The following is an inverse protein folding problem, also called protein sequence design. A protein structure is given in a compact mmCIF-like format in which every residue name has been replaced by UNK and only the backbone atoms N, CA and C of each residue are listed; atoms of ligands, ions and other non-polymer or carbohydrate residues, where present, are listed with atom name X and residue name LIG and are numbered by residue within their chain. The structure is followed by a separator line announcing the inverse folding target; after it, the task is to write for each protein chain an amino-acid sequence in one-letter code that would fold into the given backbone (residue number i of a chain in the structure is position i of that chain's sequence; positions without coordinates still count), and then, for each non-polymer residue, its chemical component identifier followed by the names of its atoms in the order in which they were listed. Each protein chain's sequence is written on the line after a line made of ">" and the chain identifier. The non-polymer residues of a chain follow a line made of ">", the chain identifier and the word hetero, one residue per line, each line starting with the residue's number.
data_IF_741418087613
#
_entry.id   IF_741418087613
#
_cell.length_a   1.000
_cell.length_b   1.000
_cell.length_c   1.000
_cell.angle_alpha   90.00
_cell.angle_beta   90.00
_cell.angle_gamma   90.00
#
_symmetry.space_group_name_H-M   'P 1'
#
loop_
_entity.id
_entity.type
_entity.pdbx_description
1 polymer ?
#
# COMPACT_ATOMS: atom_id res chain seq x y z
N UNK A 1 -12.36 -23.45 20.06
CA UNK A 1 -12.14 -22.97 21.25
C UNK A 1 -11.50 -21.83 21.55
N UNK A 2 -11.55 -20.71 21.44
CA UNK A 2 -11.08 -19.49 21.37
C UNK A 2 -10.42 -19.79 23.00
N UNK A 3 -9.22 -19.31 23.87
CA UNK A 3 -9.12 -19.19 24.87
C UNK A 3 -9.20 -17.59 25.07
N UNK A 4 -10.12 -17.30 25.48
CA UNK A 4 -10.49 -15.57 26.00
C UNK A 4 -9.80 -15.61 26.98
N UNK A 5 -8.52 -15.31 27.17
CA UNK A 5 -7.28 -14.95 28.15
C UNK A 5 -8.54 -13.92 29.20
N UNK A 6 -8.93 -14.44 30.64
CA UNK A 6 -9.00 -13.75 31.54
C UNK A 6 -9.41 -12.36 31.51
N UNK A 7 -10.10 -11.08 31.66
CA UNK A 7 -10.52 -10.12 31.69
C UNK A 7 -9.40 -9.48 32.33
N UNK A 8 -8.83 -9.77 33.56
CA UNK A 8 -7.56 -9.31 34.24
C UNK A 8 -6.48 -8.80 33.44
N UNK A 9 -6.29 -9.80 32.92
CA UNK A 9 -4.99 -9.64 31.84
C UNK A 9 -5.12 -8.60 30.73
N UNK A 10 -5.98 -8.30 30.67
CA UNK A 10 -6.17 -6.79 29.37
C UNK A 10 -5.82 -5.96 30.35
N UNK A 11 -6.26 -5.83 31.80
CA UNK A 11 -5.78 -4.39 32.67
C UNK A 11 -4.76 -4.21 32.99
N UNK A 12 -3.42 -5.22 32.38
CA UNK A 12 -2.09 -5.05 32.42
C UNK A 12 -1.41 -4.50 31.59
N UNK A 13 -2.56 -4.41 30.50
CA UNK A 13 -1.24 -3.51 29.26
C UNK A 13 -0.67 -2.22 29.38
N UNK A 14 0.48 -1.88 29.22
CA UNK A 14 0.96 -0.48 29.31
C UNK A 14 0.43 0.36 28.08
N UNK A 15 -0.23 1.22 28.84
CA UNK A 15 -0.95 2.70 27.83
C UNK A 15 0.09 2.56 26.86
N UNK A 16 -0.69 2.72 25.56
CA UNK A 16 -0.21 3.06 24.02
C UNK A 16 0.25 4.38 24.11
N UNK A 17 1.64 4.44 23.99
CA UNK A 17 2.44 6.17 23.84
C UNK A 17 1.94 6.50 22.71
N UNK A 18 0.86 7.48 22.85
CA UNK A 18 1.09 8.19 21.97
C UNK A 18 1.50 9.62 21.10
N UNK A 19 2.03 9.78 20.04
CA UNK A 19 3.31 10.69 19.44
C UNK A 19 2.46 11.35 18.29
N UNK A 20 3.14 12.63 18.14
CA UNK A 20 2.90 12.83 16.76
C UNK A 20 4.58 13.15 16.24
N UNK A 21 4.92 12.89 15.21
CA UNK A 21 6.48 12.41 14.72
C UNK A 21 6.48 14.04 13.88
N UNK A 22 7.51 14.71 13.54
CA UNK A 22 8.14 15.44 12.60
C UNK A 22 7.63 14.65 11.24
N UNK A 23 7.46 15.43 9.98
CA UNK A 23 7.71 15.04 8.85
C UNK A 23 9.04 14.86 8.44
N UNK A 24 9.07 13.31 7.53
CA UNK A 24 10.12 12.29 7.09
C UNK A 24 10.31 12.28 6.30
N UNK A 25 11.32 12.34 5.52
CA UNK A 25 11.76 11.64 4.07
C UNK A 25 11.76 10.18 4.23
N UNK A 26 12.08 9.51 5.16
CA UNK A 26 11.99 8.10 5.46
C UNK A 26 11.01 7.44 5.32
N UNK A 27 9.90 8.37 5.92
CA UNK A 27 8.51 7.91 5.49
C UNK A 27 7.87 8.38 4.63
N UNK A 28 7.91 9.38 3.80
CA UNK A 28 7.17 10.21 2.64
C UNK A 28 8.16 9.15 1.47
N UNK A 29 9.28 9.26 1.08
CA UNK A 29 9.61 9.18 -0.28
C UNK A 29 8.99 7.42 -0.50
N UNK A 30 9.66 6.68 0.21
CA UNK A 30 8.76 5.13 0.65
C UNK A 30 7.50 5.17 -0.11
N UNK A 31 6.65 6.10 0.93
CA UNK A 31 5.07 6.56 0.82
C UNK A 31 4.52 6.59 -1.08
N UNK A 32 5.51 7.82 -1.13
CA UNK A 32 5.32 8.07 -3.14
C UNK A 32 5.70 6.89 -3.65
N UNK A 33 6.56 5.80 -3.54
CA UNK A 33 6.87 4.84 -4.30
C UNK A 33 5.80 4.29 -4.13
N UNK A 34 4.83 3.87 -2.93
CA UNK A 34 3.48 2.93 -3.40
C UNK A 34 2.48 3.51 -3.90
N UNK A 35 2.34 5.17 -3.63
CA UNK A 35 1.46 5.44 -4.38
C UNK A 35 1.58 5.59 -6.04
N UNK A 36 2.68 5.80 -7.00
CA UNK A 36 2.99 5.57 -8.14
C UNK A 36 2.92 4.22 -8.52
N UNK A 37 3.40 2.91 -7.53
CA UNK A 37 2.80 2.03 -8.05
C UNK A 37 2.00 1.49 -8.31
N UNK A 38 0.94 1.98 -7.26
CA UNK A 38 -0.61 2.23 -7.47
C UNK A 38 -1.35 2.77 -8.59
N UNK A 39 -0.87 3.79 -9.02
CA UNK A 39 -1.15 4.59 -10.22
C UNK A 39 -0.60 3.89 -11.66
N UNK A 40 0.52 3.29 -11.56
CA UNK A 40 0.65 2.64 -12.51
C UNK A 40 -0.33 1.13 -12.48
N UNK A 41 -0.80 0.68 -11.38
CA UNK A 41 -1.67 -0.56 -11.93
C UNK A 41 -3.41 -0.15 -11.83
N UNK A 42 -3.61 1.50 -12.58
CA UNK A 42 -4.93 1.78 -12.49
C UNK A 42 -5.61 1.97 -10.84
N UNK A 43 -5.56 1.74 -9.73
CA UNK A 43 -5.81 2.17 -8.44
C UNK A 43 -6.20 3.22 -8.30
N UNK A 44 -7.29 4.02 -7.40
CA UNK A 44 -7.16 5.50 -7.26
C UNK A 44 -6.03 5.58 -6.58
N UNK A 45 -5.91 7.07 -6.78
CA UNK A 45 -5.17 7.68 -6.42
C UNK A 45 -5.80 9.16 -5.59
N UNK A 46 -4.82 9.50 -4.94
CA UNK A 46 -5.32 10.96 -3.90
C UNK A 46 -5.24 12.06 -4.60
N UNK A 47 -4.33 12.03 -5.51
CA UNK A 47 -4.18 12.98 -6.24
C UNK A 47 -3.89 12.95 -7.82
N UNK A 48 -4.25 14.03 -8.85
CA UNK A 48 -3.95 13.67 -10.18
C UNK A 48 -2.51 14.10 -10.59
N UNK A 49 -1.61 14.19 -9.46
CA UNK A 49 -0.34 14.60 -10.17
C UNK A 49 0.48 13.22 -9.86
N UNK A 50 0.08 12.38 -8.96
CA UNK A 50 0.53 11.16 -8.31
C UNK A 50 0.27 10.37 -9.93
N UNK A 51 -1.10 10.70 -10.64
CA UNK A 51 -0.86 10.00 -11.96
C UNK A 51 -0.48 10.67 -13.09
N UNK A 52 -0.49 11.70 -13.30
CA UNK A 52 0.66 12.35 -14.52
C UNK A 52 1.61 11.94 -14.09
N UNK A 53 2.58 11.92 -13.00
CA UNK A 53 4.06 11.28 -12.78
C UNK A 53 3.90 10.07 -12.99
N UNK A 54 3.20 8.88 -12.48
CA UNK A 54 3.49 7.38 -13.26
C UNK A 54 3.36 7.54 -14.52
N UNK A 55 2.52 8.15 -15.41
CA UNK A 55 2.56 7.91 -16.53
C UNK A 55 3.63 8.55 -17.51
N UNK A 56 3.90 9.62 -16.78
CA UNK A 56 5.48 10.45 -17.35
C UNK A 56 7.07 9.43 -17.45
N UNK A 57 6.45 8.23 -16.36
CA UNK A 57 7.88 7.67 -15.77
C UNK A 57 8.04 6.65 -17.76
N UNK A 58 9.25 6.33 -17.81
CA UNK A 58 9.58 6.31 -18.96
C UNK A 58 9.57 4.37 -18.72
N UNK A 59 9.15 3.71 -19.73
CA UNK A 59 8.85 2.42 -19.60
C UNK A 59 9.85 1.36 -19.39
N UNK A 60 11.18 1.24 -19.52
CA UNK A 60 12.33 1.07 -19.33
C UNK A 60 12.40 0.80 -17.97
N UNK A 61 12.13 1.85 -17.27
CA UNK A 61 12.18 2.48 -15.94
C UNK A 61 11.37 1.63 -15.17
N UNK A 62 9.93 1.32 -15.24
CA UNK A 62 8.57 1.01 -15.43
C UNK A 62 9.16 -0.59 -15.26
N UNK A 63 9.46 -1.23 -16.61
CA UNK A 63 9.85 -2.58 -16.76
C UNK A 63 10.63 -3.20 -15.62
N UNK A 64 11.80 -2.37 -15.58
CA UNK A 64 13.14 -2.18 -14.40
C UNK A 64 12.77 -2.73 -13.12
N UNK A 65 11.49 -2.14 -12.71
CA UNK A 65 11.37 -1.57 -11.23
C UNK A 65 10.30 -2.64 -10.64
N UNK A 66 10.12 -3.97 -11.55
CA UNK A 66 8.74 -4.97 -11.29
C UNK A 66 9.26 -5.75 -10.57
N UNK A 67 10.48 -6.04 -10.36
CA UNK A 67 11.42 -6.72 -9.12
C UNK A 67 11.34 -6.62 -7.49
N UNK A 68 11.80 -4.69 -7.73
CA UNK A 68 11.84 -3.78 -6.91
C UNK A 68 10.38 -3.61 -6.25
N UNK A 69 9.11 -3.39 -6.60
CA UNK A 69 8.07 -3.76 -6.18
C UNK A 69 7.88 -4.99 -5.46
N UNK A 70 8.24 -5.86 -5.63
CA UNK A 70 7.71 -7.30 -5.34
C UNK A 70 8.31 -7.42 -4.16
N UNK A 71 10.03 -7.10 -4.39
CA UNK A 71 10.97 -7.25 -2.70
C UNK A 71 10.38 -6.12 -1.94
N UNK A 72 10.41 -5.47 -2.02
CA UNK A 72 9.75 -4.20 -1.18
C UNK A 72 8.24 -3.94 -1.00
N UNK A 73 7.85 -4.74 -1.97
CA UNK A 73 5.96 -4.53 -0.98
C UNK A 73 5.48 -3.21 -1.90
N UNK A 74 5.35 -2.75 -2.81
CA UNK A 74 5.41 -1.71 -2.92
C UNK A 74 5.77 -0.27 -2.67
N UNK A 75 6.92 -0.90 -1.71
CA UNK A 75 7.79 0.47 -0.92
C UNK A 75 7.23 0.43 0.59
N UNK A 76 6.70 -0.79 1.06
CA UNK A 76 6.09 -0.43 2.52
C UNK A 76 7.85 -1.40 3.75
N UNK A 77 7.96 -1.61 2.30
CA UNK A 77 9.04 -2.79 3.41
C UNK A 77 10.12 -1.95 3.70
N UNK A 78 10.52 -0.80 2.50
CA UNK A 78 11.34 0.05 2.19
C UNK A 78 11.20 1.10 3.60
N UNK A 79 9.98 1.48 3.36
CA UNK A 79 9.55 2.69 4.52
C UNK A 79 9.93 2.16 6.23
N UNK A 80 9.52 0.88 6.21
CA UNK A 80 9.71 0.52 7.84
C UNK A 80 11.67 0.55 8.16
N UNK A 81 12.40 -0.34 6.50
CA UNK A 81 14.06 -0.19 7.23
C UNK A 81 14.25 1.08 7.09
N UNK A 82 13.94 2.18 6.49
CA UNK A 82 14.57 3.28 6.45
C UNK A 82 14.13 4.44 8.08
N UNK A 83 12.93 3.94 8.64
CA UNK A 83 12.58 4.62 9.77
C UNK A 83 13.31 4.16 11.04
N UNK A 84 13.42 2.75 10.84
CA UNK A 84 14.69 2.02 12.04
C UNK A 84 15.93 1.86 12.37
N UNK A 85 16.35 2.14 10.41
CA UNK A 85 18.07 1.54 10.15
C UNK A 85 18.64 3.49 10.53
N UNK A 86 17.81 4.75 9.97
CA UNK A 86 18.07 5.68 9.95
C UNK A 86 17.74 6.44 11.33
N UNK A 87 19.37 7.12 12.05
CA UNK A 87 19.25 7.60 13.22
C UNK A 87 17.95 8.22 13.11
N UNK A 88 17.11 9.18 14.62
CA UNK A 88 16.49 9.93 14.48
C UNK A 88 16.79 11.19 14.41
N UNK A 89 18.25 11.19 14.19
CA UNK A 89 18.42 12.87 14.06
C UNK A 89 19.65 12.65 12.70
N UNK A 90 19.15 11.92 11.58
CA UNK A 90 20.18 11.67 10.36
C UNK A 90 19.03 12.81 9.29
N UNK A 91 19.84 13.83 8.63
CA UNK A 91 20.11 14.80 7.56
C UNK A 91 18.76 14.29 6.79
N UNK A 92 19.04 12.83 6.65
CA UNK A 92 18.33 12.10 5.83
C UNK A 92 16.80 12.07 6.00
N UNK A 93 15.89 12.57 7.20
CA UNK A 93 14.74 12.33 7.04
C UNK A 93 14.33 13.86 6.60
N UNK A 94 15.07 14.77 6.41
CA UNK A 94 15.18 16.19 6.01
C UNK A 94 15.33 16.39 4.72
N UNK A 95 16.45 16.00 4.27
CA UNK A 95 17.00 16.09 2.86
C UNK A 95 17.68 14.81 1.70
N UNK A 96 16.97 15.08 0.83
CA UNK A 96 16.70 13.94 -0.34
C UNK A 96 18.42 13.50 -0.63
N UNK A 97 19.19 14.22 -0.98
CA UNK A 97 20.72 14.30 -1.22
C UNK A 97 21.29 12.84 0.05
N UNK A 98 20.95 13.60 1.60
CA UNK A 98 21.40 12.77 2.57
C UNK A 98 20.65 11.56 2.65
N UNK A 99 19.62 11.31 2.60
CA UNK A 99 18.41 10.32 2.02
C UNK A 99 18.85 9.06 0.89
N UNK A 100 19.22 9.66 -0.21
CA UNK A 100 19.77 9.15 -1.49
C UNK A 100 21.19 8.27 -1.13
N UNK A 101 21.93 9.12 -0.67
CA UNK A 101 23.24 8.58 -0.47
C UNK A 101 23.44 7.40 1.07
N UNK A 102 22.21 8.14 1.89
CA UNK A 102 22.24 6.56 2.80
C UNK A 102 22.08 5.20 2.09
N UNK A 103 20.66 5.14 1.39
CA UNK A 103 20.67 4.14 0.74
C UNK A 103 21.78 3.57 -0.29
N UNK A 104 22.56 4.48 -0.93
CA UNK A 104 23.40 4.20 -1.63
C UNK A 104 24.59 3.98 -1.12
N UNK A 105 25.05 3.78 -0.01
CA UNK A 105 25.82 3.78 0.69
C UNK A 105 25.51 2.09 1.74
N UNK A 106 24.29 1.50 1.54
CA UNK A 106 24.13 0.19 1.70
C UNK A 106 25.34 -0.64 1.41
N UNK A 107 25.38 -1.91 1.67
CA UNK A 107 26.52 -2.86 1.11
C UNK A 107 25.47 -3.63 0.94
N UNK A 108 25.81 -4.36 0.07
CA UNK A 108 25.22 -5.82 -0.87
C UNK A 108 24.47 -6.77 0.07
N UNK A 109 25.18 -7.02 1.19
CA UNK A 109 24.95 -7.99 2.14
C UNK A 109 23.70 -7.27 2.98
N UNK A 110 23.71 -5.61 3.52
CA UNK A 110 22.51 -5.31 3.73
C UNK A 110 21.07 -5.16 2.48
N UNK A 111 21.40 -4.87 1.67
CA UNK A 111 20.49 -4.94 0.47
C UNK A 111 19.60 -6.72 0.25
N UNK A 112 20.66 -7.56 0.47
CA UNK A 112 20.51 -8.93 0.95
C UNK A 112 19.41 -9.26 1.89
N UNK A 113 19.42 -8.27 2.89
CA UNK A 113 18.63 -8.49 4.34
C UNK A 113 17.78 -7.80 3.51
N UNK A 114 17.28 -7.00 3.00
CA UNK A 114 16.18 -5.86 2.86
C UNK A 114 15.39 -7.07 2.00
N UNK A 115 15.69 -7.51 0.80
CA UNK A 115 15.18 -8.35 -0.34
C UNK A 115 14.80 -9.65 0.67
N UNK A 116 15.44 -10.25 1.75
CA UNK A 116 15.23 -11.70 2.08
C UNK A 116 14.17 -10.99 3.21
N UNK A 117 14.17 -10.21 3.74
CA UNK A 117 12.85 -9.71 4.45
C UNK A 117 11.62 -8.87 4.03
N UNK A 118 11.56 -8.43 2.99
CA UNK A 118 10.69 -8.07 1.77
C UNK A 118 10.03 -9.84 1.39
N UNK A 119 10.69 -10.64 1.13
CA UNK A 119 10.23 -12.00 0.11
C UNK A 119 9.05 -12.65 1.70
N UNK A 120 10.40 -12.57 2.78
CA UNK A 120 9.48 -13.08 4.27
C UNK A 120 8.04 -12.26 4.12
N UNK A 121 7.96 -11.09 4.08
CA UNK A 121 7.07 -10.29 4.40
C UNK A 121 5.55 -10.21 3.58
N UNK A 122 5.81 -10.70 2.45
CA UNK A 122 4.71 -10.97 0.95
C UNK A 122 4.39 -12.41 1.34
N UNK A 123 4.79 -12.94 1.80
CA UNK A 123 4.77 -14.62 2.31
C UNK A 123 3.58 -14.73 3.13
N UNK A 124 4.22 -14.14 4.43
CA UNK A 124 3.10 -13.59 5.83
C UNK A 124 2.15 -12.92 4.90
N UNK A 125 2.10 -11.86 4.37
CA UNK A 125 0.93 -11.20 3.92
C UNK A 125 0.20 -12.56 3.48
N UNK A 126 0.58 -13.25 2.51
CA UNK A 126 -0.37 -14.19 1.68
C UNK A 126 -0.78 -15.26 2.62
N UNK A 127 -0.15 -15.38 3.77
CA UNK A 127 -0.50 -16.76 5.07
C UNK A 127 -0.43 -16.25 6.65
N UNK A 128 -1.05 -15.28 6.48
CA UNK A 128 -1.05 -14.43 8.24
C UNK A 128 -1.03 -15.49 9.38
N UNK A 129 -1.21 -16.67 9.08
CA UNK A 129 -1.34 -18.06 10.00
C UNK A 129 0.25 -18.36 10.34
N UNK A 130 0.91 -17.75 9.99
CA UNK A 130 2.62 -17.31 10.18
C UNK A 130 2.97 -16.76 10.97
N UNK A 131 1.90 -16.19 11.33
CA UNK A 131 2.23 -15.12 12.54
C UNK A 131 3.13 -13.95 12.25
N UNK A 132 3.94 -12.95 12.89
CA UNK A 132 4.34 -11.35 12.65
C UNK A 132 6.22 -11.98 12.26
N UNK A 133 6.20 -11.40 11.21
CA UNK A 133 7.66 -12.09 10.97
C UNK A 133 8.44 -11.13 11.94
N UNK A 134 9.98 -11.33 11.41
CA UNK A 134 11.23 -10.50 12.21
C UNK A 134 10.99 -8.67 11.35
N UNK A 135 11.09 -8.03 12.98
CA UNK A 135 10.96 -6.21 12.66
C UNK A 135 12.15 -5.88 11.55
N UNK A 136 12.18 -4.80 11.07
CA UNK A 136 13.19 -4.10 10.07
C UNK A 136 13.95 -3.83 11.21
N UNK A 137 13.76 -3.08 12.19
CA UNK A 137 14.61 -2.90 13.43
C UNK A 137 16.18 -3.67 13.25
N UNK A 138 15.55 -5.00 13.16
CA UNK A 138 16.44 -6.33 13.55
C UNK A 138 17.48 -6.72 12.17
N UNK A 139 17.42 -6.24 10.99
CA UNK A 139 17.89 -6.48 10.36
C UNK A 139 19.43 -6.32 9.99
N UNK A 140 20.29 -7.70 9.61
CA UNK A 140 21.84 -7.77 10.00
C UNK A 140 21.96 -7.92 8.20
N UNK A 141 23.16 -7.52 7.89
CA UNK A 141 23.81 -7.64 7.03
C UNK A 141 24.38 -9.28 6.37
N UNK A 142 23.57 -9.99 5.29
CA UNK A 142 23.53 -11.37 5.19
C UNK A 142 24.70 -11.93 3.48
N UNK A 143 26.03 -12.23 3.77
CA UNK A 143 26.27 -12.24 2.78
C UNK A 143 26.01 -12.67 1.51
N UNK A 144 25.36 -13.43 1.44
CA UNK A 144 24.50 -14.03 0.28
C UNK A 144 22.85 -14.14 0.91
N UNK A 145 21.88 -14.11 -0.66
CA UNK A 145 20.93 -14.08 -0.49
C UNK A 145 20.79 -15.90 0.02
N UNK A 146 19.41 -15.64 0.85
CA UNK A 146 19.33 -16.81 1.64
C UNK A 146 18.29 -17.78 0.88
N UNK A 147 18.44 -19.08 1.50
CA UNK A 147 17.32 -20.50 0.67
C UNK A 147 16.26 -20.03 1.10
N UNK A 148 15.44 -18.91 1.65
CA UNK A 148 14.23 -18.33 1.65
C UNK A 148 13.95 -17.11 0.42
N UNK A 149 14.85 -16.46 -0.02
CA UNK A 149 14.85 -15.92 -1.58
C UNK A 149 15.28 -16.93 -2.94
N UNK A 150 15.67 -17.25 -2.93
CA UNK A 150 16.25 -18.56 -3.57
C UNK A 150 15.02 -19.58 -4.02
N UNK A 151 14.19 -19.97 -3.39
CA UNK A 151 13.81 -21.11 -3.25
C UNK A 151 12.40 -20.30 -3.73
N UNK A 152 12.31 -19.39 -3.13
CA UNK A 152 10.62 -18.35 -3.00
C UNK A 152 10.30 -17.29 -3.60
N UNK A 153 11.34 -16.83 -3.95
CA UNK A 153 11.48 -15.54 -4.45
C UNK A 153 10.54 -15.91 -6.27
N UNK A 154 10.90 -16.67 -6.89
CA UNK A 154 9.52 -17.12 -7.64
C UNK A 154 8.17 -17.23 -7.73
N UNK A 155 7.71 -17.71 -6.58
CA UNK A 155 6.67 -18.12 -5.89
C UNK A 155 5.98 -16.43 -5.75
N UNK A 156 6.82 -16.14 -4.95
CA UNK A 156 6.20 -14.16 -4.57
C UNK A 156 6.12 -13.84 -6.17
N UNK A 157 7.38 -13.98 -6.92
CA UNK A 157 7.10 -12.75 -7.44
C UNK A 157 5.80 -13.72 -9.08
N UNK A 158 5.36 -14.55 -9.10
CA UNK A 158 4.17 -14.97 -9.49
C UNK A 158 2.80 -14.80 -8.48
N UNK A 159 2.95 -14.24 -7.26
CA UNK A 159 1.73 -14.32 -6.86
C UNK A 159 1.28 -13.29 -7.35
N UNK A 160 2.32 -11.70 -7.15
CA UNK A 160 2.36 -10.69 -8.10
C UNK A 160 1.75 -10.46 -9.33
N UNK A 161 1.77 -11.20 -9.92
CA UNK A 161 1.52 -11.70 -11.01
C UNK A 161 2.54 -10.88 -12.17
N UNK A 162 3.50 -10.64 -11.76
CA UNK A 162 5.27 -10.27 -12.06
C UNK A 162 4.91 -11.18 -13.80
N UNK A 163 5.12 -10.28 -14.62
CA UNK A 163 5.41 -10.96 -16.15
C UNK A 163 6.99 -11.47 -16.41
N UNK A 164 6.93 -12.44 -16.81
CA UNK A 164 7.61 -12.83 -17.06
C UNK A 164 9.40 -13.73 -15.71
N UNK A 165 8.53 -13.90 -14.52
CA UNK A 165 8.66 -13.91 -13.58
C UNK A 165 9.71 -14.98 -13.59
N UNK A 166 10.11 -15.93 -14.15
CA UNK A 166 10.95 -16.77 -14.18
C UNK A 166 12.02 -16.54 -14.62
N UNK A 167 11.87 -15.44 -15.84
CA UNK A 167 13.65 -14.83 -16.20
C UNK A 167 14.16 -13.53 -15.32
N UNK A 168 13.03 -13.19 -14.54
CA UNK A 168 13.23 -11.91 -13.32
C UNK A 168 13.73 -12.67 -11.83
N UNK A 169 13.50 -13.63 -11.53
CA UNK A 169 14.02 -14.19 -10.30
C UNK A 169 15.18 -14.40 -10.03
N UNK A 170 16.60 -13.96 -11.03
CA UNK A 170 17.67 -13.74 -10.58
C UNK A 170 18.27 -12.18 -10.31
N UNK A 171 16.81 -12.05 -10.68
CA UNK A 171 17.57 -10.03 -10.19
C UNK A 171 17.30 -10.18 -8.84
N UNK A 172 16.35 -11.02 -7.96
CA UNK A 172 16.52 -10.80 -6.54
C UNK A 172 17.44 -11.22 -5.74
N UNK A 173 18.45 -11.88 -6.74
CA UNK A 173 20.11 -12.45 -6.49
C UNK A 173 20.90 -11.56 -6.43
N UNK A 174 20.45 -10.48 -7.26
CA UNK A 174 21.66 -9.36 -7.58
C UNK A 174 21.74 -7.95 -6.84
N UNK A 175 21.99 -7.99 -5.39
CA UNK A 175 21.77 -7.02 -4.68
C UNK A 175 22.17 -5.33 -5.47
N UNK A 176 23.19 -5.27 -6.37
CA UNK A 176 23.78 -4.15 -6.92
C UNK A 176 22.63 -3.90 -7.65
N UNK A 177 22.19 -4.20 -8.42
CA UNK A 177 21.77 -3.61 -9.19
C UNK A 177 20.11 -3.92 -9.09
N UNK A 178 19.54 -4.49 -7.66
CA UNK A 178 18.40 -4.28 -7.50
C UNK A 178 18.47 -2.50 -6.41
N UNK A 179 19.71 -2.57 -6.04
CA UNK A 179 20.26 -0.99 -5.33
C UNK A 179 19.98 0.37 -6.42
N UNK A 180 20.63 -0.09 -7.35
CA UNK A 180 20.65 0.40 -8.74
C UNK A 180 19.05 1.23 -8.84
N UNK A 181 18.57 0.21 -9.46
CA UNK A 181 17.35 0.58 -9.78
C UNK A 181 16.28 0.49 -9.12
N UNK A 182 16.27 0.53 -7.44
CA UNK A 182 15.73 1.41 -6.75
C UNK A 182 15.86 2.89 -6.96
N UNK A 183 17.21 3.58 -6.62
CA UNK A 183 18.00 4.50 -6.29
C UNK A 183 17.25 5.13 -7.79
N UNK A 184 17.07 4.78 -8.88
CA UNK A 184 16.98 5.94 -9.93
C UNK A 184 15.24 5.57 -10.18
N UNK A 185 14.43 4.78 -9.44
CA UNK A 185 13.13 5.24 -9.36
C UNK A 185 12.90 5.84 -8.48
N UNK A 186 13.60 5.83 -7.07
CA UNK A 186 13.67 6.95 -5.82
C UNK A 186 13.80 8.43 -6.76
N UNK A 187 14.90 8.90 -7.38
CA UNK A 187 15.45 9.70 -8.28
C UNK A 187 14.04 10.22 -9.50
N UNK A 188 13.86 9.93 -10.37
CA UNK A 188 12.43 9.47 -10.92
C UNK A 188 11.05 9.98 -10.32
N UNK A 189 10.63 9.74 -8.95
CA UNK A 189 9.26 10.38 -7.82
C UNK A 189 10.23 11.29 -7.33
N UNK A 190 11.44 11.79 -7.17
CA UNK A 190 11.82 12.64 -6.38
C UNK A 190 11.56 14.14 -7.81
N UNK A 191 12.38 14.31 -8.72
CA UNK A 191 12.55 15.10 -9.51
C UNK A 191 11.33 15.46 -10.50
N UNK A 192 10.51 13.84 -10.69
CA UNK A 192 8.94 14.41 -11.19
C UNK A 192 8.13 14.97 -10.73
N UNK A 193 7.99 14.83 -9.25
CA UNK A 193 7.02 15.57 -8.14
C UNK A 193 7.24 15.95 -6.73
N UNK A 194 7.93 14.69 -6.26
CA UNK A 194 8.14 14.61 -4.68
C UNK A 194 8.95 15.30 -3.90
N UNK A 195 10.17 16.16 -4.92
CA UNK A 195 10.85 17.15 -4.37
C UNK A 195 10.18 18.65 -4.29
N UNK A 196 9.11 18.96 -5.14
CA UNK A 196 8.75 20.41 -5.31
C UNK A 196 7.31 20.07 -4.48
N UNK A 197 6.61 19.40 -4.49
CA UNK A 197 5.69 18.97 -3.82
C UNK A 197 6.09 19.13 -2.00
N UNK A 198 7.34 18.35 -1.80
CA UNK A 198 8.16 18.24 -0.97
C UNK A 198 8.24 19.65 -0.30
N UNK A 199 8.99 20.46 -0.86
CA UNK A 199 9.24 22.06 -0.44
C UNK A 199 8.24 22.58 -0.48
N UNK A 200 7.17 22.76 -1.18
CA UNK A 200 5.82 23.58 -1.16
C UNK A 200 5.17 23.53 -0.01
N UNK A 201 5.02 21.97 0.86
CA UNK A 201 4.42 21.59 1.60
C UNK A 201 5.03 21.88 2.76
N UNK A 202 6.24 21.62 3.11
CA UNK A 202 7.22 21.28 4.23
C UNK A 202 6.74 21.95 5.37
N UNK A 203 6.76 23.68 5.12
CA UNK A 203 6.08 24.47 6.37
C UNK A 203 5.12 24.48 6.67
N UNK A 204 4.21 23.58 5.84
CA UNK A 204 2.60 23.27 6.81
C UNK A 204 2.64 21.78 7.39
N UNK A 205 3.04 20.84 6.80
CA UNK A 205 4.03 19.88 7.56
C UNK A 205 3.99 20.02 8.74
N UNK A 206 5.01 20.60 8.57
CA UNK A 206 5.68 20.90 10.28
C UNK A 206 4.90 21.71 11.32
N UNK A 207 3.93 22.92 10.94
CA UNK A 207 3.36 23.35 11.36
C UNK A 207 2.48 22.40 11.93
N UNK A 208 1.95 21.87 11.15
CA UNK A 208 0.42 20.07 11.60
C UNK A 208 1.47 19.76 12.52
N UNK A 209 2.70 19.20 12.72
CA UNK A 209 3.07 18.78 13.04
C UNK A 209 3.07 19.33 14.87
N UNK A 210 4.03 20.55 14.86
CA UNK A 210 4.15 21.55 16.00
C UNK A 210 2.90 21.83 16.94
N UNK A 211 1.73 22.28 15.65
CA UNK A 211 0.21 22.29 17.00
C UNK A 211 -0.67 21.30 16.74
N UNK A 212 -0.31 20.06 16.97
CA UNK A 212 -0.85 18.68 17.06
C UNK A 212 -1.10 19.00 18.41
N UNK A 213 -2.26 18.78 19.34
CA UNK A 213 -2.95 18.96 20.44
C UNK A 213 -2.18 17.93 21.15
N UNK A 214 -1.91 18.03 23.00
CA UNK A 214 -1.48 16.58 23.76
C UNK A 214 -2.39 15.86 23.47
N UNK A 215 -2.25 14.40 23.87
CA UNK A 215 -3.26 13.25 24.11
C UNK A 215 -4.12 13.58 25.07
N UNK A 216 -5.38 13.47 24.99
CA UNK A 216 -6.51 13.89 25.94
C UNK A 216 -6.44 12.05 27.19
N UNK A 217 -6.72 12.86 28.56
CA UNK A 217 -7.04 11.48 29.29
C UNK A 217 -7.70 10.66 28.82
N UNK A 218 -7.57 9.48 28.58
CA UNK A 218 -8.12 8.17 28.28
C UNK A 218 -8.18 8.57 27.26
N UNK A 219 -7.60 9.04 25.96
CA UNK A 219 -7.66 8.92 24.58
C UNK A 219 -6.96 7.83 24.23
N UNK A 220 -7.12 7.06 23.14
CA UNK A 220 -7.38 5.30 22.71
C UNK A 220 -6.27 5.57 21.41
N UNK A 221 -6.02 5.19 20.28
CA UNK A 221 -4.87 4.82 19.16
C UNK A 221 -5.76 5.69 17.83
N UNK A 222 -7.10 5.26 18.05
CA UNK A 222 -8.07 5.25 16.83
C UNK A 222 -8.68 6.38 17.49
N UNK A 223 -9.17 7.40 18.09
CA UNK A 223 -9.30 8.45 18.43
C UNK A 223 -7.85 9.61 18.81
N UNK A 224 -6.66 9.21 18.80
CA UNK A 224 -5.74 9.60 18.60
C UNK A 224 -5.48 10.02 16.95
N UNK A 225 -5.53 9.27 16.15
CA UNK A 225 -5.58 9.51 14.96
C UNK A 225 -6.86 10.13 14.31
N UNK A 226 -7.95 10.16 15.12
CA UNK A 226 -9.17 10.94 14.62
C UNK A 226 -9.02 12.51 14.93
N UNK A 227 -8.36 12.57 16.00
CA UNK A 227 -7.99 13.93 16.39
C UNK A 227 -6.83 14.60 16.18
N UNK A 228 -6.05 14.21 15.28
CA UNK A 228 -5.05 14.55 14.68
C UNK A 228 -5.22 14.79 13.40
N UNK A 229 -5.29 13.82 13.01
CA UNK A 229 -5.83 13.82 11.54
C UNK A 229 -6.97 14.22 10.71
N UNK A 230 -8.14 14.03 11.76
CA UNK A 230 -9.33 14.99 11.12
C UNK A 230 -10.53 13.35 10.56
N UNK A 231 -8.99 12.18 10.72
CA UNK A 231 -9.96 10.70 9.58
C UNK A 231 -10.24 9.76 10.61
N UNK A 232 -11.20 8.85 10.34
CA UNK A 232 -11.29 7.81 10.94
C UNK A 232 -9.73 6.65 10.66
N UNK A 233 -9.38 5.93 11.20
CA UNK A 233 -8.86 4.40 10.60
C UNK A 233 -10.15 4.00 10.01
N UNK A 234 -10.05 3.12 9.73
CA UNK A 234 -10.67 1.49 8.77
C UNK A 234 -10.72 0.50 10.15
N UNK A 235 -11.41 -0.19 10.50
CA UNK A 235 -11.80 -0.91 11.09
C UNK A 235 -10.58 -1.88 11.55
N UNK A 236 -10.21 -2.34 9.67
CA UNK A 236 -9.13 -3.76 9.87
C UNK A 236 -7.40 -2.72 10.74
N UNK A 237 -7.49 -1.28 10.31
CA UNK A 237 -6.08 -0.30 10.84
C UNK A 237 -6.85 0.07 12.72
N UNK A 238 -7.65 0.20 12.74
CA UNK A 238 -8.02 0.66 14.28
C UNK A 238 -7.62 -0.36 15.54
N UNK A 239 -7.68 -1.75 14.91
CA UNK A 239 -8.02 -2.60 16.18
C UNK A 239 -6.10 -2.70 16.33
N UNK A 240 -5.13 -2.96 15.07
CA UNK A 240 -4.11 -2.96 15.11
C UNK A 240 -3.28 -1.70 16.01
N UNK A 241 -4.00 -0.39 15.95
CA UNK A 241 -3.67 0.65 16.29
C UNK A 241 -4.07 0.77 18.09
N UNK A 242 -5.23 0.39 17.83
CA UNK A 242 -5.04 0.06 19.98
C UNK A 242 -4.27 -0.93 20.68
N UNK A 243 -3.70 -1.75 19.34
CA UNK A 243 -2.76 -3.02 20.05
C UNK A 243 -1.59 -2.42 20.44
N UNK A 244 -1.32 -1.15 19.87
CA UNK A 244 0.32 -0.81 19.46
C UNK A 244 0.96 -0.43 21.13
N UNK A 245 2.09 -0.92 21.08
CA UNK A 245 2.86 -0.32 22.21
C UNK A 245 3.26 1.42 22.12
N UNK A 246 3.39 1.84 20.76
CA UNK A 246 3.85 3.06 20.09
C UNK A 246 3.06 3.39 19.23
N UNK A 247 2.20 4.66 19.31
CA UNK A 247 1.54 4.83 17.80
C UNK A 247 2.20 6.10 17.31
N UNK A 248 2.52 6.31 16.05
CA UNK A 248 3.54 7.55 15.79
C UNK A 248 2.55 8.09 14.59
N UNK A 249 1.73 9.60 14.96
CA UNK A 249 1.57 10.02 13.77
C UNK A 249 2.19 10.90 12.98
N UNK A 250 2.18 10.75 11.72
CA UNK A 250 3.53 11.78 10.75
C UNK A 250 2.82 12.06 9.64
N UNK A 251 2.84 13.72 9.72
CA UNK A 251 2.19 14.52 8.05
C UNK A 251 3.15 14.39 7.28
N UNK A 252 2.53 13.79 6.23
CA UNK A 252 3.23 13.55 4.78
C UNK A 252 2.32 14.27 3.51
N UNK A 253 3.17 14.41 2.25
CA UNK A 253 2.98 14.71 1.35
C UNK A 253 2.23 13.63 0.76
N UNK A 254 0.87 13.91 -0.37
CA UNK A 254 0.32 13.28 -1.37
C UNK A 254 -1.29 12.35 -0.86
N UNK A 255 -1.32 11.71 0.15
CA UNK A 255 -2.33 11.52 1.13
C UNK A 255 -3.29 11.65 0.76
N UNK A 256 -3.74 13.26 0.07
CA UNK A 256 -4.72 13.82 0.26
C UNK A 256 -6.17 13.56 1.87
N UNK A 257 -7.08 12.85 1.59
CA UNK A 257 -8.28 12.24 2.84
C UNK A 257 -7.79 10.95 3.13
N UNK A 258 -6.73 10.21 2.90
CA UNK A 258 -6.50 8.90 2.90
C UNK A 258 -5.46 8.85 3.80
N UNK A 259 -5.19 7.50 4.79
CA UNK A 259 -4.29 7.08 5.85
C UNK A 259 -3.90 6.45 5.61
N UNK A 260 -1.78 6.06 5.73
CA UNK A 260 -1.25 5.16 5.23
C UNK A 260 -0.49 4.69 6.48
N UNK A 261 -1.23 3.44 7.03
CA UNK A 261 -1.37 2.87 8.28
C UNK A 261 0.06 1.74 8.24
N UNK A 262 0.41 1.34 8.64
CA UNK A 262 1.54 0.12 9.06
C UNK A 262 1.89 0.18 10.51
N UNK A 263 2.06 -1.25 10.99
CA UNK A 263 2.91 -1.96 11.98
C UNK A 263 4.05 -2.54 11.87
N UNK A 264 5.11 -2.34 12.78
CA UNK A 264 6.49 -3.19 12.96
C UNK A 264 6.37 -2.90 14.62
N UNK A 265 7.62 -2.38 15.00
CA UNK A 265 7.69 -2.56 16.58
C UNK A 265 7.07 -1.33 16.87
N UNK A 266 6.94 -0.42 15.93
CA UNK A 266 5.50 0.81 16.81
C UNK A 266 4.72 0.86 15.24
N UNK A 267 3.39 1.17 15.57
CA UNK A 267 2.43 1.38 14.37
C UNK A 267 2.69 2.91 14.31
N UNK A 268 2.81 3.36 12.97
CA UNK A 268 2.71 4.77 12.38
C UNK A 268 1.67 5.06 11.31
N UNK A 269 1.25 6.24 11.02
CA UNK A 269 0.01 6.64 10.58
C UNK A 269 0.51 7.97 9.70
N UNK A 270 1.03 7.59 8.48
CA UNK A 270 0.90 9.18 7.90
C UNK A 270 -0.43 9.21 7.22
N UNK A 271 -0.50 10.83 7.02
CA UNK A 271 -1.89 11.54 6.96
C UNK A 271 -1.22 12.81 6.20
N UNK A 272 -1.47 13.34 5.10
CA UNK A 272 -1.75 14.87 4.85
C UNK A 272 -2.50 15.57 5.55
N UNK A 273 -1.77 16.85 6.27
CA UNK A 273 -2.77 17.65 6.74
C UNK A 273 -3.56 18.77 6.02
N UNK A 274 -4.95 18.19 6.34
CA UNK A 274 -5.73 18.97 5.57
C UNK A 274 -5.85 20.71 6.25
N UNK A 275 -6.63 21.63 5.48
CA UNK A 275 -7.00 23.12 5.68
C UNK A 275 -8.43 22.83 6.29
N UNK A 276 -8.48 22.78 7.76
CA UNK A 276 -9.88 22.35 8.11
C UNK A 276 -10.95 22.89 8.20
N UNK A 277 -11.87 22.11 7.47
CA UNK A 277 -13.25 21.91 7.41
C UNK A 277 -13.88 20.79 7.45
N UNK A 278 -14.31 20.74 8.87
CA UNK A 278 -15.31 19.47 9.02
C UNK A 278 -14.57 18.09 8.79
N UNK A 279 -15.24 17.32 10.34
CA UNK A 279 -14.54 16.03 10.39
C UNK A 279 -15.55 15.25 9.59
N UNK A 280 -15.05 14.24 9.08
CA UNK A 280 -15.04 13.20 7.65
C UNK A 280 -14.37 11.86 7.59
N UNK A 281 -14.97 11.22 7.57
CA UNK A 281 -14.41 9.62 7.58
C UNK A 281 -13.16 9.51 6.81
N UNK A 282 -11.74 9.37 7.50
CA UNK A 282 -10.54 8.51 6.55
C UNK A 282 -10.80 7.64 5.89
N UNK A 283 -10.56 7.12 4.35
CA UNK A 283 -10.69 6.02 3.62
C UNK A 283 -9.12 5.50 3.55
N UNK A 284 -8.80 4.63 3.95
CA UNK A 284 -7.13 3.92 3.95
C UNK A 284 -6.74 3.50 2.20
N UNK A 285 -5.56 4.07 2.01
CA UNK A 285 -5.14 4.21 0.46
C UNK A 285 -5.44 2.32 0.02
N UNK A 286 -4.81 1.79 1.03
CA UNK A 286 -5.16 0.58 0.53
C UNK A 286 -5.96 0.12 0.14
N UNK A 287 -7.58 0.68 0.60
CA UNK A 287 -8.95 0.50 0.42
C UNK A 287 -9.48 0.88 -0.64
N UNK A 288 -9.05 2.01 -0.78
CA UNK A 288 -9.48 2.94 -2.35
C UNK A 288 -8.85 2.31 -3.21
N UNK A 289 -7.37 1.94 -3.31
CA UNK A 289 -6.59 1.07 -4.19
C UNK A 289 -7.54 -0.15 -4.66
N UNK A 290 -8.33 -0.97 -3.74
CA UNK A 290 -8.56 -1.80 -3.80
C UNK A 290 -10.19 -1.77 -4.75
N UNK A 291 -10.84 -0.58 -3.78
CA UNK A 291 -12.00 -0.33 -4.81
C UNK A 291 -12.45 0.28 -5.55
N UNK A 292 -11.49 1.87 -6.64
CA UNK A 292 -11.81 2.28 -7.27
C UNK A 292 -11.81 1.15 -8.86
N UNK A 293 -10.35 0.51 -8.81
CA UNK A 293 -11.02 -0.37 -9.99
C UNK A 293 -12.58 -0.85 -10.25
N UNK A 294 -12.88 -1.38 -9.08
CA UNK A 294 -14.35 -2.10 -9.08
C UNK A 294 -15.04 -0.76 -9.19
N UNK A 295 -15.32 0.29 -8.87
CA UNK A 295 -15.87 1.31 -9.09
C UNK A 295 -15.89 1.93 -10.53
N UNK A 296 -14.60 1.92 -11.17
CA UNK A 296 -14.33 2.61 -12.74
C UNK A 296 -15.24 1.87 -12.96
N UNK A 297 -14.92 0.55 -12.67
CA UNK A 297 -15.69 -0.94 -13.66
C UNK A 297 -17.38 -0.57 -13.79
N UNK A 298 -17.72 -0.28 -12.16
CA UNK A 298 -19.26 -0.72 -12.56
C UNK A 298 -19.89 0.73 -12.36
N UNK A 299 -19.22 1.69 -12.60
CA UNK A 299 -19.78 3.07 -13.28
C UNK A 299 -20.68 2.66 -14.62
N UNK A 300 -20.34 1.64 -15.38
CA UNK A 300 -20.68 2.21 -16.92
C UNK A 300 -21.76 1.47 -16.86
N UNK A 301 -22.50 1.83 -18.27
CA UNK A 301 -24.19 1.21 -17.79
C UNK A 301 -24.06 -0.01 -18.43
N UNK A 302 -23.20 -0.56 -19.77
CA UNK A 302 -22.79 -1.61 -20.14
C UNK A 302 -22.51 -2.83 -18.91
N UNK A 303 -21.49 -2.76 -18.48
CA UNK A 303 -20.93 -3.15 -17.87
C UNK A 303 -21.52 -3.29 -16.23
N UNK A 304 -22.37 -2.61 -15.80
CA UNK A 304 -23.55 -3.21 -15.13
C UNK A 304 -24.38 -3.90 -15.14
N UNK A 305 -25.24 -3.67 -16.49
CA UNK A 305 -26.43 -4.22 -17.17
C UNK A 305 -25.63 -6.12 -17.08
N UNK A 306 -23.95 -6.26 -17.79
CA UNK A 306 -23.24 -7.78 -17.43
C UNK A 306 -23.56 -8.24 -16.25
N UNK A 307 -23.04 -7.46 -14.97
CA UNK A 307 -23.40 -8.23 -13.43
C UNK A 307 -24.56 -7.98 -13.31
N UNK A 308 -25.42 -7.58 -13.54
CA UNK A 308 -26.64 -7.68 -12.62
C UNK A 308 -27.16 -9.54 -13.80
N UNK A 309 -26.96 -8.77 -14.83
CA UNK A 309 -27.50 -10.37 -15.78
C UNK A 309 -26.82 -11.20 -15.11
N UNK A 310 -25.56 -11.35 -14.71
CA UNK A 310 -24.27 -12.37 -14.67
C UNK A 310 -25.09 -12.71 -12.58
N UNK A 311 -25.65 -11.64 -11.61
CA UNK A 311 -25.85 -12.14 -10.47
C UNK A 311 -27.45 -13.04 -10.36
N UNK A 312 -28.00 -12.47 -11.77
CA UNK A 312 -29.35 -12.87 -11.99
C UNK A 312 -29.65 -14.36 -12.38
N UNK A 313 -28.56 -14.60 -13.33
CA UNK A 313 -28.91 -15.95 -14.19
C UNK A 313 -27.34 -16.57 -13.69
N UNK A 314 -26.71 -16.25 -12.98
CA UNK A 314 -25.38 -17.46 -12.88
C UNK A 314 -24.29 -17.25 -13.73
N UNK A 315 -23.13 -18.12 -14.30
CA UNK A 315 -22.64 -17.84 -15.10
C UNK A 315 -22.60 -18.01 -16.83
N UNK A 316 -22.80 -17.32 -17.01
CA UNK A 316 -22.78 -17.46 -18.75
C UNK A 316 -21.80 -17.20 -19.76
N UNK A 317 -21.92 -17.47 -21.29
CA UNK A 317 -20.91 -17.51 -22.03
C UNK A 317 -20.88 -16.36 -22.41
N UNK A 318 -19.72 -15.57 -23.34
CA UNK A 318 -19.81 -14.30 -24.05
C UNK A 318 -20.62 -14.73 -25.13
N UNK A 319 -21.65 -15.28 -25.80
CA UNK A 319 -22.71 -15.53 -26.52
C UNK A 319 -23.56 -15.29 -25.81
N UNK A 320 -24.04 -15.88 -24.74
CA UNK A 320 -25.07 -16.05 -24.14
C UNK A 320 -25.70 -13.91 -23.24
N UNK A 321 -24.30 -13.66 -23.00
CA UNK A 321 -24.36 -11.89 -22.39
C UNK A 321 -25.04 -11.54 -23.73
N UNK A 322 -24.43 -11.51 -24.97
CA UNK A 322 -24.32 -10.49 -26.09
C UNK A 322 -25.98 -10.92 -26.54
N UNK A 323 -26.11 -12.23 -26.59
CA UNK A 323 -27.44 -12.49 -26.78
C UNK A 323 -28.48 -11.92 -25.71
N UNK A 324 -28.46 -11.95 -24.33
CA UNK A 324 -28.92 -11.35 -22.99
C UNK A 324 -29.29 -9.79 -23.04
N UNK A 325 -28.03 -8.93 -23.90
CA UNK A 325 -28.01 -8.09 -23.41
C UNK A 325 -28.51 -6.83 -24.44
N UNK A 326 -28.51 -7.76 -25.89
CA UNK A 326 -28.80 -7.32 -27.13
C UNK A 326 -27.95 -6.32 -27.83
N UNK A 327 -26.62 -6.70 -27.49
CA UNK A 327 -25.28 -5.97 -27.91
C UNK A 327 -24.24 -7.19 -28.19
N UNK A 328 -23.54 -6.21 -29.46
CA UNK A 328 -22.31 -7.24 -30.02
C UNK A 328 -21.24 -8.14 -29.05
N UNK A 329 -21.08 -9.20 -29.71
CA UNK A 329 -20.08 -10.24 -28.64
C UNK A 329 -19.07 -9.47 -28.49
N UNK A 330 -18.22 -8.35 -30.07
CA UNK A 330 -16.91 -7.61 -29.57
C UNK A 330 -16.75 -6.86 -28.45
N UNK A 331 -17.84 -6.25 -28.40
CA UNK A 331 -18.28 -4.83 -27.10
C UNK A 331 -18.25 -5.73 -26.17
N UNK A 332 -19.20 -6.97 -25.90
CA UNK A 332 -19.16 -7.87 -24.92
C UNK A 332 -17.54 -8.25 -23.88
N UNK A 333 -17.07 -8.54 -24.96
CA UNK A 333 -15.62 -9.37 -24.64
C UNK A 333 -14.52 -8.10 -24.12
N UNK A 334 -14.98 -7.28 -24.66
CA UNK A 334 -13.96 -6.02 -24.34
C UNK A 334 -14.43 -5.48 -23.29
N UNK A 335 -15.97 -5.09 -22.62
CA UNK A 335 -16.39 -4.66 -21.10
C UNK A 335 -15.99 -5.84 -20.39
N UNK A 336 -16.30 -7.00 -20.64
CA UNK A 336 -15.50 -8.28 -19.90
C UNK A 336 -14.13 -8.45 -19.29
N UNK A 337 -13.42 -8.12 -20.13
CA UNK A 337 -12.09 -7.66 -20.25
C UNK A 337 -11.72 -6.58 -19.04
N UNK A 338 -12.53 -5.35 -19.24
CA UNK A 338 -12.46 -4.38 -18.10
C UNK A 338 -12.73 -4.61 -17.00
N UNK A 339 -13.98 -5.42 -16.85
CA UNK A 339 -14.75 -6.08 -15.38
C UNK A 339 -14.12 -7.29 -15.03
N UNK A 340 -12.41 -7.96 -15.72
CA UNK A 340 -11.77 -9.30 -15.25
C UNK A 340 -10.79 -8.49 -14.81
N UNK A 341 -10.39 -7.14 -15.30
CA UNK A 341 -9.02 -6.57 -15.05
C UNK A 341 -9.78 -6.14 -13.36
N UNK A 342 -10.32 -5.50 -13.18
CA UNK A 342 -11.16 -4.62 -12.25
C UNK A 342 -11.43 -6.05 -11.03
N UNK A 343 -10.98 -7.40 -11.51
CA UNK A 343 -11.65 -8.46 -9.98
C UNK A 343 -12.67 -8.60 -9.81
N UNK A 344 -14.14 -7.79 -10.66
CA UNK A 344 -15.57 -8.16 -10.76
C UNK A 344 -16.29 -9.27 -11.13
N UNK A 345 -15.18 -9.62 -12.45
CA UNK A 345 -15.90 -11.11 -12.94
C UNK A 345 -14.27 -11.68 -13.07
N UNK A 346 -14.64 -13.05 -13.41
CA UNK A 346 -13.66 -14.39 -13.44
C UNK A 346 -14.06 -14.97 -14.75
N UNK A 347 -13.29 -15.86 -15.15
CA UNK A 347 -13.55 -16.60 -16.73
C UNK A 347 -13.19 -18.30 -16.17
N UNK A 348 -13.94 -18.97 -16.01
CA UNK A 348 -13.90 -20.48 -16.09
C UNK A 348 -12.79 -21.04 -17.02
N UNK A 349 -12.69 -22.11 -16.77
CA UNK A 349 -11.93 -22.97 -17.72
C UNK A 349 -13.42 -23.73 -18.68
N UNK A 350 -14.43 -23.73 -18.38
CA UNK A 350 -15.38 -23.59 -19.67
C UNK A 350 -15.97 -22.41 -20.45
N UNK A 351 -15.03 -21.36 -19.98
CA UNK A 351 -15.23 -20.22 -21.01
C UNK A 351 -16.26 -19.45 -20.64
N UNK A 352 -17.14 -19.91 -19.45
CA UNK A 352 -18.20 -18.83 -18.87
C UNK A 352 -17.38 -17.65 -17.89
N UNK A 353 -18.30 -16.41 -17.88
CA UNK A 353 -17.80 -15.46 -17.75
C UNK A 353 -18.60 -15.61 -15.84
N UNK A 354 -18.44 -15.28 -14.85
CA UNK A 354 -18.94 -15.23 -13.13
C UNK A 354 -18.78 -14.19 -12.62
N UNK A 355 -19.77 -14.12 -11.93
CA UNK A 355 -19.53 -12.54 -10.95
C UNK A 355 -18.88 -13.06 -10.30
N UNK A 356 -17.68 -12.22 -9.20
CA UNK A 356 -17.14 -12.18 -8.34
C UNK A 356 -18.07 -11.45 -6.95
N UNK A 357 -19.06 -12.88 -6.13
CA UNK A 357 -20.31 -11.86 -5.39
C UNK A 357 -19.60 -11.63 -4.42
N UNK A 358 -18.58 -11.94 -3.27
CA UNK A 358 -17.78 -11.51 -2.67
C UNK A 358 -17.05 -10.36 -3.09
N UNK A 359 -16.16 -10.15 -4.33
CA UNK A 359 -15.75 -8.46 -4.51
C UNK A 359 -17.14 -7.63 -4.43
N UNK A 360 -17.83 -7.63 -5.01
CA UNK A 360 -19.25 -7.10 -5.38
C UNK A 360 -19.98 -6.94 -4.35
N UNK A 361 -19.80 -7.51 -2.86
CA UNK A 361 -20.54 -7.39 -1.68
C UNK A 361 -19.44 -6.54 -1.04
N UNK A 362 -18.44 -6.72 -1.01
CA UNK A 362 -17.55 -5.89 -0.26
C UNK A 362 -17.23 -4.35 -0.85
N UNK A 363 -17.30 -4.14 -1.87
CA UNK A 363 -17.10 -2.99 -2.39
C UNK A 363 -18.77 -2.20 -2.20
N UNK A 364 -19.67 -2.42 -2.43
CA UNK A 364 -20.80 -2.39 -1.57
C UNK A 364 -21.05 -1.60 -0.48
N UNK A 365 -20.63 -2.90 0.76
CA UNK A 365 -20.46 -2.72 2.12
C UNK A 365 -19.98 -1.63 2.96
N UNK A 366 -18.80 -1.42 1.86
CA UNK A 366 -17.18 -0.29 1.86
C UNK A 366 -18.16 1.10 1.54
N UNK A 367 -18.91 0.72 0.47
CA UNK A 367 -19.57 2.36 0.17
C UNK A 367 -20.60 2.66 1.01
N UNK A 368 -21.84 1.67 1.33
CA UNK A 368 -22.16 2.16 2.66
C UNK A 368 -21.67 2.47 4.20
N UNK A 369 -20.73 1.49 4.61
CA UNK A 369 -20.01 2.25 5.39
C UNK A 369 -19.52 3.52 5.54
N UNK A 370 -19.40 4.47 4.37
CA UNK A 370 -18.96 5.96 4.10
C UNK A 370 -20.11 6.55 4.74
N UNK A 371 -21.53 6.21 4.44
CA UNK A 371 -22.42 7.00 4.25
C UNK A 371 -22.74 7.23 5.42
N UNK A 372 -22.51 6.32 6.29
CA UNK A 372 -22.96 6.48 7.72
C UNK A 372 -21.57 7.01 9.21
#
# INVERSE_FOLDING_TARGET
>A
MGTTLPEFVAAARPRTVLRVGAPSLAATVPNAMLLVDYALHQNAMPSSELAALAQSLPDDLVDATRTIRVALAHGAVLRGVLLHQLDPDDFGHRHWDALRRFIAGWSDGFVNAVIDHGIDSNLRWEHPELGPGPSAATLMPIDQPTDLVRDRGLEVLRSWRTPDAEDRAPELLDPAGLRSTLLELLDAIWDGWLGTAWADQLPALQSAAASAPTPPPGCGATQWISLVTGLQPDPSYADAAEQAAELIIMPSVGLGRSLSLFADQSTWVLYSPQPTDHRRTGISIGRLGQLAPAMTALGDRTRLSIILQLLDHGPQTMQQLADALEVHQSTISRQVTVLRKAGVVAVRDDRRVEADRTMIRSTAETLLATLE
#
